data_IF_772567582489
#
_entry.id   IF_772567582489
#
_cell.length_a   1.000
_cell.length_b   1.000
_cell.length_c   1.000
_cell.angle_alpha   90.00
_cell.angle_beta   90.00
_cell.angle_gamma   90.00
#
_symmetry.space_group_name_H-M   'P 1'
#
loop_
_entity.id
_entity.type
_entity.pdbx_description
1 polymer ?
#
# COMPACT_ATOMS: atom_id res chain seq x y z
N UNK A 1 5.03 19.74 -0.33
CA UNK A 1 4.85 20.22 -1.74
C UNK A 1 6.41 19.82 -1.83
N UNK A 2 7.52 20.00 -1.58
CA UNK A 2 8.61 20.03 -1.91
C UNK A 2 8.96 18.04 -2.30
N UNK A 3 8.60 17.65 -1.23
CA UNK A 3 9.07 16.22 -1.19
C UNK A 3 8.47 15.52 -2.61
N UNK A 4 7.39 15.89 -2.16
CA UNK A 4 6.40 15.49 -3.35
C UNK A 4 6.95 15.80 -4.97
N UNK A 5 7.40 16.82 -5.20
CA UNK A 5 8.17 17.39 -6.13
C UNK A 5 9.64 17.15 -6.28
N UNK A 6 10.33 16.29 -5.22
CA UNK A 6 11.69 16.02 -5.38
C UNK A 6 11.42 14.14 -5.69
N UNK A 7 10.52 13.53 -5.24
CA UNK A 7 9.86 12.61 -5.74
C UNK A 7 9.82 11.98 -6.81
N UNK A 8 8.58 13.17 -7.26
CA UNK A 8 8.44 12.73 -8.96
C UNK A 8 9.67 12.58 -9.72
N UNK A 9 10.62 13.67 -9.36
CA UNK A 9 11.76 14.26 -10.15
C UNK A 9 12.88 12.52 -10.14
N UNK A 10 12.77 11.91 -8.68
CA UNK A 10 13.70 11.00 -8.60
C UNK A 10 13.00 9.94 -9.15
N UNK A 11 11.83 9.35 -9.16
CA UNK A 11 11.25 8.43 -10.25
C UNK A 11 11.08 8.32 -11.23
N UNK A 12 11.27 9.39 -11.95
CA UNK A 12 11.53 9.86 -13.17
C UNK A 12 12.86 9.88 -13.72
N UNK A 13 13.88 9.74 -12.90
CA UNK A 13 14.98 10.04 -12.86
C UNK A 13 15.69 8.34 -13.85
N UNK A 14 15.06 7.56 -13.64
CA UNK A 14 15.37 6.34 -14.34
C UNK A 14 14.99 5.21 -13.85
N UNK A 15 14.64 4.05 -15.11
CA UNK A 15 13.63 2.83 -14.94
C UNK A 15 13.63 2.09 -13.67
N UNK A 16 14.62 1.79 -12.63
CA UNK A 16 14.77 0.89 -11.47
C UNK A 16 14.29 1.73 -11.13
N UNK A 17 14.26 3.36 -10.68
CA UNK A 17 13.87 3.97 -9.43
C UNK A 17 12.16 3.39 -9.96
N UNK A 18 11.68 3.83 -10.82
CA UNK A 18 10.11 3.39 -11.34
C UNK A 18 9.83 2.01 -10.82
N UNK A 19 11.01 1.39 -11.41
CA UNK A 19 10.40 0.09 -11.51
C UNK A 19 10.09 -0.49 -9.96
N UNK A 20 11.01 0.50 -8.81
CA UNK A 20 10.93 0.05 -7.39
C UNK A 20 9.57 0.95 -6.75
N UNK A 21 9.27 1.89 -7.54
CA UNK A 21 8.37 2.61 -7.01
C UNK A 21 7.13 1.59 -7.09
N UNK A 22 7.00 1.11 -8.36
CA UNK A 22 5.98 -0.26 -8.78
C UNK A 22 6.13 -0.93 -8.41
N UNK A 23 6.66 -1.72 -7.25
CA UNK A 23 7.02 -2.70 -6.51
C UNK A 23 6.24 -2.42 -5.21
N UNK A 24 6.50 -1.16 -4.88
CA UNK A 24 5.94 -0.62 -3.60
C UNK A 24 4.39 -0.24 -3.93
N UNK A 25 3.88 0.53 -4.65
CA UNK A 25 2.80 0.65 -5.09
C UNK A 25 1.67 -0.54 -5.45
N UNK A 26 2.18 -1.92 -6.11
CA UNK A 26 1.72 -2.58 -6.10
C UNK A 26 0.77 -3.30 -4.96
N UNK A 27 1.70 -3.06 -3.60
CA UNK A 27 1.19 -3.42 -2.35
C UNK A 27 0.07 -2.52 -1.67
N UNK A 28 -0.02 -0.82 -2.23
CA UNK A 28 -0.58 -0.07 -1.84
C UNK A 28 -1.61 0.37 -2.93
N UNK A 29 -1.96 -0.59 -3.84
CA UNK A 29 -2.60 -0.67 -4.86
C UNK A 29 -4.17 0.46 -4.64
N UNK A 30 -4.37 0.54 -3.47
CA UNK A 30 -6.36 1.50 -2.90
C UNK A 30 -5.38 2.66 -2.51
N UNK A 31 -4.42 3.21 -3.02
CA UNK A 31 -4.03 4.38 -2.48
C UNK A 31 -4.30 5.32 -3.99
N UNK A 32 -4.45 6.89 -3.88
CA UNK A 32 -4.01 7.02 -5.15
C UNK A 32 -2.66 7.42 -5.57
N UNK A 33 -2.13 7.55 -6.82
CA UNK A 33 -0.60 7.64 -6.91
C UNK A 33 0.45 8.27 -6.39
N UNK A 34 -0.91 9.86 -5.51
CA UNK A 34 0.39 10.89 -5.03
C UNK A 34 0.41 10.17 -3.43
N UNK A 35 -0.20 9.46 -3.07
CA UNK A 35 -0.80 9.15 -2.05
C UNK A 35 0.70 7.54 -1.71
N UNK A 36 0.61 6.84 -2.98
CA UNK A 36 1.16 5.41 -3.04
C UNK A 36 2.83 6.56 -3.47
N UNK A 37 3.10 7.58 -3.50
CA UNK A 37 4.52 7.98 -4.11
C UNK A 37 5.07 8.87 -2.66
N UNK A 38 3.74 9.12 -1.70
CA UNK A 38 3.98 10.07 -0.47
C UNK A 38 4.68 9.32 0.17
N UNK A 39 4.00 7.88 0.16
CA UNK A 39 3.87 6.56 1.03
C UNK A 39 5.69 6.01 0.45
N UNK A 40 6.02 5.58 -0.75
CA UNK A 40 7.38 5.17 -1.35
C UNK A 40 8.61 6.25 -0.84
N UNK A 41 8.38 7.46 -0.62
CA UNK A 41 9.34 8.63 -0.53
C UNK A 41 9.75 8.46 1.10
N UNK A 42 8.72 8.11 1.73
CA UNK A 42 8.95 7.92 3.51
C UNK A 42 9.42 6.64 3.70
N UNK A 43 8.29 5.70 3.10
CA UNK A 43 9.28 4.08 3.21
C UNK A 43 8.89 3.17 2.12
N UNK A 44 9.41 3.43 1.78
CA UNK A 44 9.96 2.77 0.16
C UNK A 44 9.11 0.87 0.07
N UNK A 45 9.56 0.27 1.63
CA UNK A 45 9.40 -0.71 2.35
C UNK A 45 8.14 -1.48 2.23
N UNK A 46 7.07 -0.12 2.28
CA UNK A 46 5.62 -0.26 2.77
C UNK A 46 4.90 -1.10 2.51
N UNK A 47 3.83 -1.98 2.84
CA UNK A 47 3.37 -3.20 2.87
C UNK A 47 1.60 -3.02 3.13
N UNK A 48 1.49 -2.43 3.79
CA UNK A 48 0.04 -2.24 4.27
C UNK A 48 -0.06 -1.16 5.30
N UNK A 49 -0.56 -0.19 5.21
CA UNK A 49 -0.82 1.48 5.46
C UNK A 49 -1.59 1.55 6.01
N UNK A 50 -2.29 2.05 7.17
CA UNK A 50 -3.01 2.57 7.45
C UNK A 50 -3.46 3.57 8.98
N UNK A 51 -4.34 4.28 8.78
CA UNK A 51 -4.83 5.47 10.08
C UNK A 51 -4.29 5.07 11.14
N UNK A 52 -4.02 5.35 11.98
CA UNK A 52 -4.09 5.32 13.70
C UNK A 52 -5.19 4.57 14.41
N UNK A 53 -6.51 5.36 13.93
CA UNK A 53 -7.83 5.14 14.37
C UNK A 53 -8.44 3.42 13.76
N UNK A 54 -7.90 3.15 12.45
CA UNK A 54 -8.00 2.06 11.63
C UNK A 54 -7.21 0.60 12.44
N UNK A 55 -6.55 0.84 12.84
CA UNK A 55 -5.19 0.15 13.60
C UNK A 55 -6.19 -0.27 15.08
N UNK A 56 -6.27 0.80 15.72
CA UNK A 56 -6.15 0.90 17.01
C UNK A 56 -7.78 0.39 17.37
N UNK A 57 -9.09 0.73 16.53
CA UNK A 57 -10.75 1.03 16.38
C UNK A 57 -10.86 -0.43 15.80
N UNK A 58 -10.58 -0.85 14.23
CA UNK A 58 -10.90 -1.51 13.94
C UNK A 58 -10.24 -3.27 13.52
N UNK A 59 -8.87 -2.43 13.47
CA UNK A 59 -8.23 -4.38 13.65
C UNK A 59 -7.49 -4.45 15.13
N UNK A 60 -7.89 -3.60 16.00
CA UNK A 60 -7.47 -4.22 17.30
C UNK A 60 -5.90 -4.14 17.67
N UNK A 61 -5.33 -3.23 16.93
CA UNK A 61 -3.68 -3.47 16.71
C UNK A 61 -3.52 -2.08 17.58
N UNK A 62 -2.18 -2.27 18.41
CA UNK A 62 -1.58 -0.53 18.71
C UNK A 62 -0.87 -0.50 17.93
N UNK A 63 -0.38 0.87 17.62
CA UNK A 63 0.79 1.96 16.71
C UNK A 63 2.09 1.88 17.79
N UNK A 64 3.05 0.79 17.26
CA UNK A 64 4.51 1.01 18.84
C UNK A 64 4.88 2.29 18.89
N UNK A 65 5.15 2.83 20.28
CA UNK A 65 5.94 3.69 20.87
C UNK A 65 7.37 4.27 20.32
N UNK A 66 7.43 5.07 19.50
CA UNK A 66 8.31 5.57 18.70
C UNK A 66 8.00 5.40 17.25
N UNK A 67 7.04 4.39 16.78
CA UNK A 67 6.71 4.93 15.14
C UNK A 67 6.70 5.90 14.61
N UNK A 68 7.31 6.00 13.45
CA UNK A 68 6.76 7.52 12.45
C UNK A 68 5.89 7.31 11.51
N UNK A 69 4.84 8.16 11.78
CA UNK A 69 3.84 8.22 10.67
C UNK A 69 4.21 8.55 9.59
N UNK A 70 3.47 8.07 8.42
CA UNK A 70 4.17 8.72 7.38
C UNK A 70 2.93 9.56 6.81
N UNK A 71 3.45 11.04 6.48
CA UNK A 71 2.63 12.05 6.22
C UNK A 71 2.03 12.13 5.05
N UNK A 72 0.95 12.12 4.81
CA UNK A 72 -0.27 12.34 3.47
C UNK A 72 -0.60 13.64 3.48
N UNK A 73 -0.92 13.61 2.24
CA UNK A 73 -1.55 15.18 2.26
C UNK A 73 -3.19 14.81 2.01
N UNK A 74 -3.84 15.77 2.75
CA UNK A 74 -5.43 15.16 2.65
C UNK A 74 -6.32 16.93 1.97
N UNK A 75 -6.71 16.61 0.99
CA UNK A 75 -7.07 17.49 -0.25
C UNK A 75 -8.22 17.94 0.20
N UNK A 76 -9.37 17.35 0.76
CA UNK A 76 -10.76 16.83 1.05
C UNK A 76 -11.71 18.04 1.39
N UNK A 77 -10.80 19.03 2.26
CA UNK A 77 -11.36 20.13 2.76
C UNK A 77 -11.20 21.29 2.07
N UNK A 78 -11.48 22.87 2.47
CA UNK A 78 -10.84 24.01 2.05
C UNK A 78 -9.62 24.33 1.87
N UNK A 79 -9.10 23.36 3.44
CA UNK A 79 -7.41 24.20 3.62
C UNK A 79 -6.70 22.41 3.58
N UNK A 80 -5.80 22.30 2.85
CA UNK A 80 -4.90 21.38 3.00
C UNK A 80 -4.52 21.07 4.42
N UNK A 81 -4.77 19.66 4.70
CA UNK A 81 -4.49 18.67 6.03
C UNK A 81 -3.40 17.89 6.02
N UNK A 82 -2.38 18.10 6.64
CA UNK A 82 -1.39 16.47 6.99
C UNK A 82 -2.85 15.17 7.85
N UNK A 83 -2.56 14.44 6.76
CA UNK A 83 -3.13 12.60 7.39
C UNK A 83 -2.00 12.11 7.77
N UNK A 84 -1.65 11.25 9.28
CA UNK A 84 -0.79 10.40 8.62
C UNK A 84 -1.54 8.98 9.10
N UNK A 85 -0.63 7.76 8.09
CA UNK A 85 -0.81 6.59 8.10
C UNK A 85 0.16 5.86 8.94
N UNK A 86 0.44 4.65 8.96
CA UNK A 86 1.59 3.26 10.02
C UNK A 86 1.10 2.32 8.80
N UNK A 87 2.80 1.40 8.88
CA UNK A 87 2.96 0.66 8.05
C UNK A 87 2.24 -0.58 9.25
N UNK A 88 1.86 -1.66 9.25
CA UNK A 88 1.67 -2.64 9.81
C UNK A 88 2.89 -3.44 10.28
N UNK A 89 4.13 -3.11 10.24
CA UNK A 89 5.49 -3.61 10.46
C UNK A 89 5.67 -2.80 11.55
N UNK A 90 4.89 -1.49 12.00
CA UNK A 90 4.79 -0.13 13.20
C UNK A 90 4.42 -0.97 14.24
N UNK A 91 3.00 -2.00 13.88
CA UNK A 91 1.91 -1.99 14.71
C UNK A 91 2.41 -3.12 15.56
N UNK A 92 1.49 -3.61 16.87
CA UNK A 92 1.59 -4.77 17.88
C UNK A 92 0.52 -5.15 17.58
N UNK A 93 0.36 -6.71 17.81
CA UNK A 93 -1.05 -7.26 18.09
C UNK A 93 -1.53 -6.94 19.80
N UNK A 94 -2.63 -6.96 19.75
CA UNK A 94 -3.57 -7.28 21.44
C UNK A 94 -4.50 -8.17 21.29
N UNK A 95 -4.74 -8.77 22.47
CA UNK A 95 -5.94 -10.14 22.51
C UNK A 95 -7.07 -9.86 21.48
N UNK A 96 -7.18 -10.89 20.52
CA UNK A 96 -8.15 -10.50 19.43
C UNK A 96 -7.86 -9.31 18.44
N UNK A 97 -6.52 -9.44 17.79
CA UNK A 97 -6.34 -8.06 17.25
C UNK A 97 -6.69 -9.04 15.81
N UNK A 98 -7.11 -8.33 14.54
CA UNK A 98 -7.55 -8.93 13.68
C UNK A 98 -6.05 -8.40 12.58
N UNK A 99 -5.77 -9.23 11.94
CA UNK A 99 -4.92 -9.74 10.79
C UNK A 99 -5.84 -8.74 9.47
N UNK A 100 -5.06 -7.91 8.58
CA UNK A 100 -5.43 -7.27 7.48
C UNK A 100 -5.63 -8.80 6.46
N UNK A 101 -6.55 -8.54 6.01
CA UNK A 101 -6.49 -9.72 4.61
C UNK A 101 -5.52 -9.47 3.41
N UNK A 102 -4.66 -10.20 3.32
CA UNK A 102 -3.31 -10.10 2.31
C UNK A 102 -3.64 -11.29 1.61
N UNK A 103 -4.41 -11.19 0.44
CA UNK A 103 -4.65 -12.04 -0.21
C UNK A 103 -3.43 -12.30 -1.22
N UNK A 104 -3.50 -13.72 -1.94
CA UNK A 104 -2.39 -14.49 -2.42
C UNK A 104 -3.16 -15.39 -3.65
N UNK A 105 -2.39 -15.24 -4.91
CA UNK A 105 -2.46 -16.05 -5.38
C UNK A 105 -2.55 -17.51 -4.96
N UNK A 106 -3.35 -18.57 -5.51
CA UNK A 106 -2.80 -20.16 -4.74
C UNK A 106 -3.54 -21.40 -6.23
N UNK A 107 -3.35 -22.27 -6.02
CA UNK A 107 -3.60 -23.43 -6.70
C UNK A 107 -5.63 -22.94 -6.64
N UNK A 108 -5.76 -23.08 -5.52
CA UNK A 108 -7.43 -22.97 -5.34
C UNK A 108 -8.34 -21.69 -5.77
N UNK A 109 -7.34 -21.28 -5.74
CA UNK A 109 -8.15 -19.26 -6.14
C UNK A 109 -7.63 -18.96 -7.65
N UNK A 110 -6.40 -20.12 -8.21
CA UNK A 110 -6.17 -19.74 -9.30
C UNK A 110 -7.33 -19.38 -10.66
N UNK A 111 -7.52 -20.63 -10.85
CA UNK A 111 -9.10 -20.86 -11.74
C UNK A 111 -10.09 -20.05 -11.83
N UNK A 112 -10.65 -19.78 -10.44
CA UNK A 112 -12.09 -18.93 -10.13
C UNK A 112 -11.10 -17.49 -10.57
N UNK A 113 -10.30 -17.11 -10.11
CA UNK A 113 -9.31 -16.41 -11.05
C UNK A 113 -9.47 -15.79 -12.25
N UNK A 114 -9.03 -16.65 -12.73
CA UNK A 114 -8.63 -16.81 -14.22
C UNK A 114 -10.60 -16.94 -14.97
N UNK A 115 -11.27 -17.61 -14.85
CA UNK A 115 -12.89 -17.65 -15.36
C UNK A 115 -13.45 -16.16 -14.83
N UNK A 116 -13.07 -15.59 -13.39
CA UNK A 116 -13.50 -14.34 -13.48
C UNK A 116 -12.72 -13.04 -14.37
N UNK A 117 -11.77 -13.06 -14.51
CA UNK A 117 -10.64 -12.64 -15.44
C UNK A 117 -11.44 -12.43 -17.20
N UNK A 118 -11.89 -14.01 -17.52
CA UNK A 118 -12.23 -14.15 -18.98
C UNK A 118 -13.69 -13.24 -19.04
N UNK A 119 -14.04 -13.57 -17.85
CA UNK A 119 -15.51 -12.99 -18.14
C UNK A 119 -15.98 -11.14 -18.01
N UNK A 120 -15.14 -10.71 -16.80
CA UNK A 120 -15.15 -9.79 -16.98
C UNK A 120 -14.38 -8.68 -17.61
N UNK A 121 -13.34 -9.15 -18.01
CA UNK A 121 -12.31 -8.47 -18.99
C UNK A 121 -12.24 -9.24 -20.38
N UNK A 122 -13.17 -10.13 -21.11
CA UNK A 122 -13.13 -10.71 -22.18
C UNK A 122 -11.76 -11.48 -22.53
N UNK A 123 -10.89 -11.74 -21.84
CA UNK A 123 -9.33 -12.48 -21.82
C UNK A 123 -9.59 -13.37 -21.50
N UNK A 124 -9.58 -14.67 -22.75
CA UNK A 124 -9.11 -15.93 -22.51
C UNK A 124 -8.62 -16.73 -21.06
N UNK A 125 -9.37 -17.68 -20.69
CA UNK A 125 -8.59 -18.26 -19.24
C UNK A 125 -7.86 -19.18 -19.69
N UNK A 126 -7.52 -19.49 -21.05
CA UNK A 126 -6.66 -20.51 -21.92
C UNK A 126 -5.41 -19.87 -21.94
N UNK A 127 -5.31 -18.91 -22.05
CA UNK A 127 -3.78 -17.99 -21.65
C UNK A 127 -3.29 -18.17 -20.58
N UNK A 128 -3.81 -18.67 -19.36
CA UNK A 128 -3.34 -18.49 -17.90
C UNK A 128 -3.16 -16.96 -17.25
N UNK A 129 -2.90 -16.90 -16.24
CA UNK A 129 -3.18 -15.70 -15.19
C UNK A 129 -2.13 -14.75 -16.12
N UNK A 130 -0.76 -15.21 -16.38
CA UNK A 130 0.45 -14.46 -16.73
C UNK A 130 -0.47 -13.72 -18.28
N UNK A 131 -0.44 -14.43 -19.40
CA UNK A 131 -1.26 -13.96 -20.52
C UNK A 131 -2.26 -13.35 -20.33
N UNK A 132 -3.01 -13.35 -19.61
CA UNK A 132 -4.42 -12.77 -19.52
C UNK A 132 -4.14 -11.00 -18.75
N UNK A 133 -2.96 -10.84 -17.62
CA UNK A 133 -2.45 -9.70 -17.17
C UNK A 133 -1.81 -8.95 -17.87
N UNK A 134 -1.16 -9.46 -19.29
CA UNK A 134 -0.69 -9.14 -20.38
C UNK A 134 -1.36 -8.42 -21.49
N UNK A 135 -2.49 -9.24 -21.67
CA UNK A 135 -3.74 -8.89 -22.79
C UNK A 135 -4.69 -7.40 -21.76
N UNK A 136 -5.17 -7.84 -20.29
CA UNK A 136 -5.80 -6.89 -19.31
C UNK A 136 -4.95 -5.28 -19.75
N UNK A 137 -3.83 -5.50 -19.72
CA UNK A 137 -3.01 -4.41 -19.24
C UNK A 137 -2.71 -3.82 -20.56
N UNK A 138 -2.66 -3.99 -21.67
CA UNK A 138 -2.56 -3.58 -22.51
C UNK A 138 -3.91 -2.77 -23.66
N UNK A 139 -5.27 -4.00 -23.30
CA UNK A 139 -6.45 -3.10 -23.28
C UNK A 139 -7.26 -2.26 -22.48
N UNK A 140 -6.66 -2.06 -21.71
CA UNK A 140 -6.91 -0.77 -20.30
C UNK A 140 -5.75 0.68 -20.52
N UNK A 141 -4.80 0.11 -21.26
CA UNK A 141 -3.79 1.20 -21.29
C UNK A 141 -4.24 1.70 -22.85
N UNK A 142 -4.93 1.41 -23.74
CA UNK A 142 -5.92 1.69 -24.89
C UNK A 142 -6.75 2.47 -24.53
N UNK A 143 -7.89 1.71 -23.41
CA UNK A 143 -9.10 2.87 -23.24
C UNK A 143 -8.74 3.64 -22.62
N UNK A 144 -7.49 3.95 -21.46
CA UNK A 144 -7.61 4.76 -20.83
C UNK A 144 -7.19 6.40 -22.00
N UNK A 145 -5.98 5.84 -22.45
CA UNK A 145 -6.08 7.13 -23.89
C UNK A 145 -6.82 6.95 -24.88
N UNK A 146 -8.22 6.49 -25.07
CA UNK A 146 -8.93 6.99 -25.60
C UNK A 146 -10.08 8.04 -24.73
N UNK A 147 -10.23 7.51 -23.27
CA UNK A 147 -10.46 8.51 -23.03
C UNK A 147 -10.06 9.56 -22.36
N UNK A 148 -8.80 9.64 -22.22
CA UNK A 148 -8.08 10.97 -21.62
C UNK A 148 -7.10 11.79 -22.96
N UNK A 149 -7.20 11.05 -23.36
CA UNK A 149 -5.90 11.55 -24.87
C UNK A 149 -5.89 13.06 -24.96
N UNK A 150 -6.86 13.68 -24.70
CA UNK A 150 -6.90 15.64 -25.12
C UNK A 150 -6.14 16.25 -23.88
N UNK A 151 -6.76 15.31 -22.66
CA UNK A 151 -5.68 15.85 -21.26
C UNK A 151 -4.43 15.63 -21.66
N UNK A 152 -3.70 14.46 -21.72
CA UNK A 152 -2.71 14.23 -21.86
C UNK A 152 -1.86 15.28 -22.93
N UNK A 153 -2.36 14.94 -23.73
CA UNK A 153 -1.74 16.20 -25.09
C UNK A 153 -1.03 17.30 -24.21
N UNK A 154 -2.38 18.20 -23.14
CA UNK A 154 -2.05 19.13 -22.75
C UNK A 154 -1.36 19.49 -21.85
N UNK A 155 -0.89 18.20 -20.97
CA UNK A 155 0.67 17.58 -20.05
C UNK A 155 1.48 17.25 -20.12
N UNK A 156 2.04 16.83 -21.77
CA UNK A 156 3.21 16.72 -21.91
C UNK A 156 3.81 18.00 -22.22
N UNK A 157 3.59 19.20 -22.02
CA UNK A 157 4.27 20.16 -22.56
C UNK A 157 5.25 20.26 -21.53
N UNK A 158 6.40 20.68 -21.88
CA UNK A 158 7.98 20.89 -21.39
C UNK A 158 8.45 19.34 -21.56
N UNK A 159 7.50 18.34 -21.36
CA UNK A 159 8.64 16.98 -21.13
C UNK A 159 9.30 16.57 -22.23
N UNK A 160 10.19 15.56 -22.54
CA UNK A 160 10.62 15.28 -23.66
C UNK A 160 9.57 14.49 -25.10
N UNK A 161 8.45 14.17 -24.10
CA UNK A 161 6.89 14.18 -25.44
C UNK A 161 6.61 14.83 -26.48
N UNK A 162 6.96 16.18 -25.37
CA UNK A 162 6.47 18.03 -26.73
C UNK A 162 6.45 17.71 -28.48
N UNK A 163 7.35 17.02 -28.73
CA UNK A 163 7.83 17.30 -29.68
C UNK A 163 7.21 15.95 -30.73
N UNK A 164 6.59 14.72 -29.93
CA UNK A 164 5.95 13.68 -30.58
C UNK A 164 4.52 14.22 -31.03
N UNK A 165 4.43 13.63 -32.37
CA UNK A 165 3.23 13.49 -32.98
C UNK A 165 2.18 12.76 -31.86
N UNK A 166 0.66 12.57 -32.41
CA UNK A 166 -0.41 12.34 -31.92
C UNK A 166 -0.23 10.86 -31.49
N UNK A 167 0.23 10.30 -32.82
CA UNK A 167 0.45 8.51 -32.75
C UNK A 167 1.81 8.38 -32.41
N UNK A 168 3.09 9.02 -32.14
CA UNK A 168 4.06 8.68 -31.55
C UNK A 168 4.02 8.71 -29.83
N UNK A 169 3.24 9.80 -29.39
CA UNK A 169 2.44 10.28 -28.25
C UNK A 169 1.62 9.15 -27.65
N UNK A 170 0.24 8.46 -28.11
CA UNK A 170 -0.31 7.33 -28.27
C UNK A 170 0.39 6.15 -27.48
N UNK A 171 1.28 5.88 -28.52
CA UNK A 171 2.54 4.62 -28.45
C UNK A 171 3.07 4.99 -27.50
N UNK A 172 3.87 5.94 -26.92
CA UNK A 172 4.63 6.21 -25.99
C UNK A 172 4.12 5.97 -25.02
N UNK A 173 2.65 6.62 -24.76
CA UNK A 173 1.38 6.20 -22.97
C UNK A 173 1.21 4.93 -23.04
N UNK A 174 0.87 4.46 -24.19
CA UNK A 174 0.42 2.84 -24.25
C UNK A 174 1.41 1.93 -23.82
N UNK A 175 3.05 2.42 -24.05
CA UNK A 175 4.01 1.25 -24.11
C UNK A 175 3.94 1.46 -22.69
N UNK A 176 4.21 2.87 -22.15
CA UNK A 176 4.89 2.86 -20.49
C UNK A 176 3.64 2.85 -19.68
N UNK A 177 2.66 2.48 -19.41
CA UNK A 177 1.50 2.46 -19.24
C UNK A 177 1.43 1.35 -18.82
N UNK A 178 1.23 0.30 -20.19
CA UNK A 178 1.15 -1.13 -20.62
C UNK A 178 2.11 -1.80 -19.36
N UNK A 179 3.47 -1.35 -19.20
CA UNK A 179 4.52 -1.81 -18.38
C UNK A 179 4.30 -1.70 -17.05
N UNK A 180 3.71 -0.59 -16.75
CA UNK A 180 3.81 -0.29 -15.47
C UNK A 180 2.81 -0.90 -14.84
N UNK A 181 1.79 -1.18 -15.24
CA UNK A 181 0.08 -2.21 -15.43
C UNK A 181 0.82 -3.22 -14.66
N UNK A 182 1.16 -4.25 -16.12
CA UNK A 182 1.66 -5.07 -16.31
C UNK A 182 2.31 -5.66 -14.96
N UNK A 183 3.55 -4.81 -14.83
CA UNK A 183 4.81 -4.85 -13.23
C UNK A 183 3.74 -5.23 -12.07
N UNK A 184 2.80 -4.24 -11.83
CA UNK A 184 2.25 -4.25 -10.89
C UNK A 184 1.01 -5.63 -10.64
N UNK A 185 0.69 -5.80 -11.27
CA UNK A 185 -0.26 -7.23 -11.62
C UNK A 185 0.40 -8.25 -10.97
N UNK A 186 1.76 -8.38 -11.53
CA UNK A 186 2.67 -9.58 -11.89
C UNK A 186 3.27 -9.39 -9.90
N UNK A 187 3.43 -8.23 -9.48
CA UNK A 187 4.27 -8.53 -8.17
C UNK A 187 3.05 -8.14 -7.22
N UNK A 188 2.21 -8.12 -7.47
CA UNK A 188 0.91 -7.71 -6.11
C UNK A 188 0.92 -9.89 -5.98
N UNK A 189 0.44 -10.20 -7.67
CA UNK A 189 0.58 -11.51 -7.52
C UNK A 189 1.29 -12.52 -7.31
N UNK A 190 2.17 -12.40 -7.13
CA UNK A 190 3.47 -13.10 -7.01
C UNK A 190 3.90 -13.83 -8.60
N UNK A 191 3.70 -13.73 -9.42
CA UNK A 191 4.02 -14.05 -10.23
C UNK A 191 5.10 -13.32 -11.40
N UNK A 192 5.76 -11.98 -11.13
CA UNK A 192 6.89 -11.11 -11.33
C UNK A 192 8.14 -12.37 -11.51
N UNK A 193 8.32 -13.74 -10.92
CA UNK A 193 9.37 -14.70 -11.38
C UNK A 193 8.66 -14.94 -12.96
N UNK A 194 7.85 -15.57 -13.38
CA UNK A 194 7.48 -15.92 -14.27
C UNK A 194 7.67 -15.10 -15.54
N UNK A 195 7.37 -13.75 -15.34
CA UNK A 195 7.19 -12.88 -16.23
C UNK A 195 8.38 -12.28 -16.45
N UNK A 196 9.58 -11.92 -17.14
CA UNK A 196 11.07 -11.56 -17.29
C UNK A 196 10.56 -9.85 -17.76
N UNK A 197 10.55 -9.38 -16.66
CA UNK A 197 10.90 -7.56 -17.08
C UNK A 197 12.55 -7.45 -17.05
N UNK A 198 12.63 -7.19 -18.33
CA UNK A 198 14.01 -6.65 -18.40
C UNK A 198 14.33 -5.29 -17.81
N UNK A 199 15.52 -4.41 -17.53
CA UNK A 199 15.71 -3.20 -17.21
C UNK A 199 14.97 -1.82 -18.13
N UNK A 200 15.09 -2.41 -19.50
CA UNK A 200 15.17 -1.53 -20.76
C UNK A 200 14.02 -1.51 -20.97
N UNK A 201 12.80 -2.39 -20.19
CA UNK A 201 11.09 -1.89 -19.97
C UNK A 201 10.68 -0.65 -19.40
N UNK A 202 11.62 -0.73 -18.60
CA UNK A 202 10.94 0.69 -17.25
C UNK A 202 11.92 1.99 -18.34
N UNK A 203 12.91 2.05 -19.42
CA UNK A 203 13.33 3.21 -19.98
C UNK A 203 12.75 3.88 -20.18
N UNK A 204 11.53 3.99 -20.99
CA UNK A 204 10.66 4.79 -21.25
C UNK A 204 10.11 5.95 -20.49
N UNK A 205 9.73 5.28 -19.35
CA UNK A 205 9.72 6.54 -17.74
C UNK A 205 10.64 7.82 -18.11
N UNK A 206 11.75 7.98 -18.94
CA UNK A 206 12.86 9.14 -18.97
C UNK A 206 11.88 10.08 -19.65
N UNK A 207 11.12 9.33 -20.71
CA UNK A 207 10.70 10.29 -21.49
C UNK A 207 9.72 11.45 -20.63
N UNK A 208 8.66 10.70 -19.65
CA UNK A 208 8.28 11.32 -18.71
C UNK A 208 8.40 12.42 -18.27
N UNK A 209 9.27 12.89 -17.97
CA UNK A 209 10.93 13.82 -17.11
C UNK A 209 9.98 14.94 -16.64
N UNK A 210 8.34 15.65 -16.73
CA UNK A 210 8.19 16.40 -16.12
C UNK A 210 7.39 15.91 -15.04
N UNK A 211 6.78 16.71 -14.01
CA UNK A 211 6.21 16.44 -12.28
C UNK A 211 4.74 16.20 -13.24
N UNK A 212 4.28 17.06 -14.32
CA UNK A 212 2.36 16.63 -14.72
C UNK A 212 2.70 15.54 -15.50
N UNK A 213 3.01 15.72 -16.32
CA UNK A 213 3.70 13.66 -17.28
C UNK A 213 3.84 13.05 -16.42
N UNK A 214 4.63 12.90 -15.44
CA UNK A 214 4.96 11.44 -14.46
C UNK A 214 3.15 11.74 -13.42
N UNK A 215 2.59 12.97 -13.11
CA UNK A 215 1.58 12.71 -12.20
C UNK A 215 0.50 11.89 -13.47
N UNK A 216 0.22 12.35 -14.31
CA UNK A 216 -0.55 11.71 -15.51
C UNK A 216 -0.16 10.31 -15.53
N UNK A 217 0.35 9.90 -16.30
CA UNK A 217 1.30 8.26 -16.46
C UNK A 217 0.86 7.72 -14.81
N UNK A 218 1.42 8.25 -13.68
CA UNK A 218 1.30 7.44 -12.81
C UNK A 218 0.49 7.33 -12.31
N UNK A 219 -1.07 8.25 -12.68
CA UNK A 219 -1.75 8.09 -12.05
C UNK A 219 -2.75 7.25 -13.24
N UNK A 220 -2.68 7.32 -14.39
CA UNK A 220 -3.12 5.85 -15.28
C UNK A 220 -2.97 4.43 -14.57
N UNK A 221 -1.55 3.80 -14.33
CA UNK A 221 -0.89 3.23 -13.78
C UNK A 221 -1.32 2.88 -12.44
N UNK A 222 -1.35 3.84 -12.25
CA UNK A 222 -2.33 3.53 -10.68
C UNK A 222 -3.85 2.62 -10.62
N UNK A 223 -4.65 3.39 -11.27
CA UNK A 223 -5.94 3.74 -11.43
C UNK A 223 -6.72 2.43 -12.32
N UNK A 224 -6.08 1.54 -13.41
CA UNK A 224 -6.41 0.48 -14.04
C UNK A 224 -5.77 -0.52 -13.27
N UNK A 225 -4.46 -0.61 -12.30
CA UNK A 225 -3.69 -1.64 -11.34
C UNK A 225 -5.12 -1.66 -10.25
N UNK A 226 -5.22 -0.66 -9.54
CA UNK A 226 -6.46 -0.60 -8.92
C UNK A 226 -7.54 -1.58 -9.32
N UNK A 227 -8.16 -0.85 -10.07
CA UNK A 227 -9.68 -1.54 -10.77
C UNK A 227 -9.10 -3.14 -11.12
N UNK A 228 -7.75 -3.77 -11.30
CA UNK A 228 -7.83 -4.90 -11.84
C UNK A 228 -8.04 -5.94 -10.29
N UNK A 229 -6.41 -5.29 -9.43
CA UNK A 229 -6.43 -5.77 -8.43
C UNK A 229 -7.80 -6.31 -7.24
N UNK A 230 -8.44 -5.25 -7.51
CA UNK A 230 -9.90 -5.29 -5.96
C UNK A 230 -10.71 -5.91 -7.21
N UNK A 231 -10.61 -6.74 -8.64
CA UNK A 231 -11.39 -7.33 -8.90
C UNK A 231 -10.66 -8.70 -8.63
N UNK A 232 -9.66 -9.07 -8.46
CA UNK A 232 -8.44 -9.84 -8.18
C UNK A 232 -9.31 -10.57 -6.28
N UNK A 233 -9.21 -9.36 -5.88
CA UNK A 233 -9.34 -9.24 -4.01
C UNK A 233 -10.31 -10.03 -4.25
N UNK A 234 -11.54 -9.20 -4.67
CA UNK A 234 -12.95 -9.83 -4.31
C UNK A 234 -13.34 -11.22 -4.94
N UNK A 235 -12.42 -11.69 -5.77
CA UNK A 235 -13.15 -13.31 -6.46
C UNK A 235 -12.07 -14.23 -5.17
N UNK A 236 -10.48 -13.68 -4.94
CA UNK A 236 -9.64 -14.72 -3.63
C UNK A 236 -10.59 -14.54 -2.30
N UNK A 237 -11.15 -13.53 -2.23
CA UNK A 237 -11.60 -13.14 -0.71
C UNK A 237 -13.28 -14.50 -0.89
N UNK A 238 -13.88 -14.24 -1.81
CA UNK A 238 -15.20 -14.87 -2.08
C UNK A 238 -14.82 -16.75 -2.10
N UNK A 239 -13.58 -16.92 -2.66
CA UNK A 239 -13.28 -18.19 -2.58
C UNK A 239 -12.66 -18.90 -0.72
N UNK A 240 -12.10 -18.10 -0.35
CA UNK A 240 -11.93 -18.20 0.68
C UNK A 240 -13.16 -18.07 1.79
N UNK A 241 -14.20 -17.51 1.49
CA UNK A 241 -15.15 -17.95 2.42
C UNK A 241 -15.76 -19.06 2.03
N UNK A 242 -15.58 -19.19 1.05
CA UNK A 242 -16.63 -20.40 0.36
C UNK A 242 -15.94 -21.75 0.96
N UNK A 243 -14.65 -21.97 1.46
CA UNK A 243 -13.68 -23.70 2.12
C UNK A 243 -15.09 -23.80 3.39
N UNK A 244 -14.91 -24.59 3.67
CA UNK A 244 -15.50 -25.51 4.53
C UNK A 244 -14.81 -25.41 6.03
N UNK A 245 -15.15 -24.82 7.02
CA UNK A 245 -14.89 -24.78 8.26
C UNK A 245 -13.94 -25.93 9.08
N UNK A 246 -14.21 -27.27 8.29
CA UNK A 246 -13.69 -28.36 8.23
C UNK A 246 -11.90 -28.61 7.76
N UNK A 247 -11.97 -27.82 6.83
CA UNK A 247 -10.82 -27.65 6.06
C UNK A 247 -9.75 -26.68 6.63
N UNK A 248 -10.03 -25.83 7.47
CA UNK A 248 -9.38 -24.73 8.17
C UNK A 248 -8.82 -25.24 9.22
N UNK A 249 -9.66 -26.15 10.49
CA UNK A 249 -8.99 -26.41 11.38
C UNK A 249 -8.46 -27.85 11.31
N UNK A 250 -7.90 -28.47 10.13
CA UNK A 250 -6.96 -30.01 9.59
C UNK A 250 -5.93 -28.87 8.98
N UNK A 251 -5.47 -27.56 8.43
CA UNK A 251 -4.10 -27.27 8.64
C UNK A 251 -3.44 -26.59 10.15
N UNK A 252 -4.49 -26.30 10.75
CA UNK A 252 -4.29 -25.58 12.57
C UNK A 252 -3.59 -26.81 12.75
N UNK A 253 -4.08 -28.17 13.10
CA UNK A 253 -4.22 -29.23 13.53
C UNK A 253 -2.65 -30.08 13.12
N UNK A 254 -2.07 -29.49 11.28
CA UNK A 254 -1.16 -30.30 10.56
C UNK A 254 0.24 -29.48 11.33
N UNK A 255 0.14 -27.80 11.72
CA UNK A 255 0.76 -26.94 12.45
C UNK A 255 1.33 -27.62 13.59
N UNK A 256 0.92 -28.04 14.57
CA UNK A 256 0.75 -28.68 15.84
C UNK A 256 1.27 -29.77 16.07
N UNK A 257 1.27 -30.35 15.27
CA UNK A 257 1.66 -31.54 15.23
C UNK A 257 3.45 -32.42 15.26
N UNK A 258 4.21 -31.02 14.51
CA UNK A 258 5.67 -31.19 14.71
C UNK A 258 6.43 -30.78 15.57
N UNK A 259 5.93 -30.30 16.73
CA UNK A 259 6.37 -30.05 17.89
C UNK A 259 6.66 -31.26 19.16
N UNK A 260 6.60 -32.36 18.76
CA UNK A 260 6.77 -33.23 19.60
C UNK A 260 8.24 -34.01 19.07
N UNK A 261 8.96 -33.76 20.10
CA UNK A 261 10.44 -34.52 20.24
C UNK A 261 10.06 -35.81 21.07
N UNK A 262 10.49 -37.12 21.03
CA UNK A 262 10.93 -38.26 21.74
C UNK A 262 12.07 -38.48 22.47
N UNK A 263 12.05 -38.61 23.68
CA UNK A 263 12.38 -39.26 24.55
C UNK A 263 14.03 -38.38 25.69
N UNK A 264 13.46 -38.51 26.68
CA UNK A 264 14.20 -39.09 27.80
C UNK A 264 13.63 -39.49 28.99
N UNK A 265 13.60 -41.46 28.88
CA UNK A 265 13.65 -41.62 30.17
C UNK A 265 14.65 -41.96 31.15
N UNK A 266 14.30 -41.58 32.46
CA UNK A 266 15.35 -41.81 34.16
C UNK A 266 14.78 -41.00 34.85
N UNK A 267 14.42 -41.69 35.42
CA UNK A 267 14.28 -42.05 36.81
C UNK A 267 14.10 -40.90 38.25
N UNK A 268 13.34 -41.58 39.16
CA UNK A 268 12.70 -41.32 40.49
C UNK A 268 13.82 -40.92 41.37
N UNK A 269 12.88 -39.64 42.40
CA UNK A 269 13.69 -39.39 43.41
C UNK A 269 12.84 -38.56 44.77
N UNK A 270 12.23 -39.04 44.72
CA UNK A 270 11.26 -38.32 46.19
C UNK A 270 12.07 -37.51 47.22
N UNK A 271 11.48 -36.83 47.68
CA UNK A 271 11.32 -36.29 48.88
C UNK A 271 10.44 -34.50 48.92
N UNK A 272 9.27 -34.76 49.71
CA UNK A 272 9.08 -33.87 50.83
C UNK A 272 9.16 -32.35 50.92
N UNK A 273 8.26 -31.24 51.03
CA UNK A 273 7.77 -30.79 51.85
C UNK A 273 8.57 -29.32 52.19
N UNK A 274 8.28 -28.30 52.41
CA UNK A 274 7.87 -27.77 53.69
C UNK A 274 7.26 -26.36 53.34
N UNK A 275 5.97 -25.87 54.06
CA UNK A 275 4.84 -24.86 54.26
C UNK A 275 5.85 -23.67 54.41
N UNK A 276 4.84 -22.17 54.27
CA UNK A 276 5.32 -21.36 55.13
C UNK A 276 5.74 -19.84 54.52
N UNK A 277 5.32 -19.24 54.22
CA UNK A 277 4.16 -18.10 54.83
C UNK A 277 4.38 -16.84 54.59
N UNK A 278 3.01 -15.88 54.45
CA UNK A 278 3.36 -14.20 55.27
C UNK A 278 3.80 -13.25 53.81
N UNK A 279 2.96 -12.72 53.26
CA UNK A 279 1.54 -11.66 53.69
C UNK A 279 2.47 -9.80 53.64
N UNK A 280 2.06 -9.53 52.76
CA UNK A 280 1.87 -7.55 53.24
C UNK A 280 2.41 -7.01 52.29
N UNK A 281 1.97 -5.95 51.66
CA UNK A 281 2.72 -4.80 51.59
C UNK A 281 2.16 -4.07 50.11
N UNK A 282 1.07 -3.61 50.17
CA UNK A 282 0.44 -2.75 49.59
C UNK A 282 1.34 -0.96 49.89
N UNK A 283 1.30 -0.37 48.47
CA UNK A 283 1.38 0.77 48.05
C UNK A 283 1.21 1.40 47.03
N UNK A 284 -0.31 1.87 47.06
CA UNK A 284 -0.16 3.04 45.98
C UNK A 284 0.46 4.33 46.13
N UNK A 285 0.87 4.41 45.07
CA UNK A 285 1.26 5.90 44.26
C UNK A 285 0.20 6.33 43.26
N UNK A 286 -0.41 7.42 43.78
CA UNK A 286 -0.79 8.65 42.78
C UNK A 286 -0.23 9.29 41.65
N UNK A 287 -0.39 9.30 40.89
CA UNK A 287 0.64 10.36 40.10
C UNK A 287 -0.58 11.40 39.28
N UNK A 288 -0.68 12.59 39.83
CA UNK A 288 -1.40 13.97 39.81
C UNK A 288 -1.09 14.23 38.07
N UNK A 289 -2.26 14.67 37.52
CA UNK A 289 -2.78 15.79 36.59
C UNK A 289 -1.67 17.11 36.65
N UNK A 290 -1.13 17.67 35.73
CA UNK A 290 -1.13 19.17 36.58
C UNK A 290 -2.55 19.71 35.31
N UNK A 291 -3.20 20.56 36.33
CA UNK A 291 -4.34 21.78 36.13
C UNK A 291 -3.76 22.85 35.26
N UNK A 292 -5.27 23.14 34.41
CA UNK A 292 -4.97 24.14 33.54
C UNK A 292 -5.24 25.86 34.55
N UNK A 293 -4.32 26.35 34.08
CA UNK A 293 -4.16 28.10 35.24
C UNK A 293 -4.37 29.03 34.09
N UNK A 294 -5.69 29.65 34.16
CA UNK A 294 -5.83 30.95 33.48
C UNK A 294 -5.42 32.08 34.16
N UNK A 295 -5.22 32.88 33.20
CA UNK A 295 -4.78 34.18 34.10
C UNK A 295 -4.80 35.61 32.94
N UNK A 296 -6.33 36.13 32.99
CA UNK A 296 -6.62 37.48 32.77
C UNK A 296 -5.62 38.38 33.53
N UNK A 297 -5.45 39.67 32.05
CA UNK A 297 -5.32 41.21 32.19
C UNK A 297 -4.45 41.69 31.98
N UNK A 298 -4.56 42.61 31.41
CA UNK A 298 -3.90 43.80 30.95
C UNK A 298 -3.73 45.00 30.19
N UNK A 299 -4.80 45.71 29.76
CA UNK A 299 -4.78 47.08 29.15
C UNK A 299 -4.30 47.65 28.87
N UNK A 300 -3.40 48.68 28.16
CA UNK A 300 -3.17 50.05 27.77
C UNK A 300 -2.62 50.14 26.38
N UNK A 301 -3.40 50.74 25.36
CA UNK A 301 -3.30 52.38 25.06
C UNK A 301 -2.05 52.53 24.12
N UNK A 302 -2.27 53.47 23.33
CA UNK A 302 -1.80 54.07 23.10
C UNK A 302 -0.77 54.05 21.28
N UNK A 303 -1.72 55.30 20.56
CA UNK A 303 -0.68 56.00 19.66
C UNK A 303 -1.00 55.61 18.32
N UNK A 304 -1.82 56.11 17.50
CA UNK A 304 -1.15 56.43 16.09
C UNK A 304 -0.91 57.51 15.84
N UNK A 305 0.04 58.09 14.71
CA UNK A 305 -0.17 58.82 14.01
C UNK A 305 0.22 58.58 12.25
N UNK A 306 -0.19 58.25 11.39
CA UNK A 306 -0.66 59.36 10.39
C UNK A 306 0.67 59.49 9.11
N UNK A 307 0.75 59.47 8.16
CA UNK A 307 1.14 60.66 7.09
C UNK A 307 2.05 59.39 5.83
N UNK A 308 1.27 59.40 4.70
CA UNK A 308 1.07 60.25 3.40
C UNK A 308 2.03 59.84 2.49
N UNK A 309 1.43 59.43 1.81
CA UNK A 309 1.57 59.41 0.11
C UNK A 309 1.88 58.32 -0.50
#
# INVERSE_FOLDING_TARGET
>A
VELAAQTVREIAADGETWRSFLQTASTLYKYSFYDQMMIYAQRPDATACASFELWTNTMRRYVRRGAKGIALLDMTGDVPRYRYVFDISDTGTRQNARTPFTWTIREENSMPIAAMLEKEYEVSANRGLAGQFEEIAMQKAMDYWQEHQDELRDIVDGSLLMEYDELNLELAFRNTATTGVQYMLFSRCGLAEEHRFEPEDFATILEWNTPQALTALGTAVSEISEEVLRSIEREARGVERSRPYAELQNGERLSDSRSDHPGRTGDAGQVRQDAQGVSEGAQKDDVQQPAADGGTDGASDGDRPDGGR
#
